data_IF_359859382465
#
_entry.id   IF_359859382465
#
_cell.length_a   1.000
_cell.length_b   1.000
_cell.length_c   1.000
_cell.angle_alpha   90.00
_cell.angle_beta   90.00
_cell.angle_gamma   90.00
#
_symmetry.space_group_name_H-M   'P 1'
#
loop_
_entity.id
_entity.type
_entity.pdbx_description
1 polymer ?
#
# COMPACT_ATOMS: atom_id res chain seq x y z
N UNK A 1 -21.80 -6.88 5.76
CA UNK A 1 -21.58 -8.37 5.20
C UNK A 1 -22.44 -9.11 4.46
N UNK A 2 -22.49 -8.43 2.99
CA UNK A 2 -23.48 -9.35 1.81
C UNK A 2 -23.11 -10.41 1.68
N UNK A 3 -23.23 -11.92 1.88
CA UNK A 3 -22.50 -12.44 0.90
C UNK A 3 -22.32 -13.28 -0.93
N UNK A 4 -22.50 -11.58 -1.36
CA UNK A 4 -22.59 -12.21 -2.77
C UNK A 4 -21.52 -11.55 -3.31
N UNK A 5 -20.65 -12.51 -3.85
CA UNK A 5 -19.46 -12.67 -4.92
C UNK A 5 -20.10 -12.28 -6.49
N UNK A 6 -19.93 -11.12 -6.61
CA UNK A 6 -20.91 -10.91 -8.29
C UNK A 6 -19.40 -11.14 -8.93
N UNK A 7 -19.15 -12.35 -9.95
CA UNK A 7 -18.17 -12.49 -10.53
C UNK A 7 -17.35 -11.65 -11.30
N UNK A 8 -18.63 -10.43 -11.92
CA UNK A 8 -17.92 -9.66 -12.52
C UNK A 8 -16.93 -8.29 -11.71
N UNK A 9 -17.02 -8.29 -10.37
CA UNK A 9 -16.22 -7.73 -9.38
C UNK A 9 -15.29 -8.41 -8.96
N UNK A 10 -15.14 -9.74 -8.84
CA UNK A 10 -14.01 -10.16 -8.31
C UNK A 10 -13.07 -10.21 -7.88
N UNK A 11 -12.92 -9.01 -7.06
CA UNK A 11 -11.61 -8.47 -6.26
C UNK A 11 -10.57 -8.25 -6.81
N UNK A 12 -10.55 -6.44 -6.83
CA UNK A 12 -9.48 -5.79 -7.75
C UNK A 12 -8.44 -6.57 -7.18
N UNK A 13 -7.08 -6.45 -8.01
CA UNK A 13 -5.71 -6.96 -7.95
C UNK A 13 -4.91 -6.15 -7.41
N UNK A 14 -5.59 -6.03 -5.86
CA UNK A 14 -5.07 -5.34 -4.58
C UNK A 14 -3.67 -6.29 -3.65
N UNK A 15 -3.72 -7.99 -3.86
CA UNK A 15 -2.88 -8.59 -3.31
C UNK A 15 -1.94 -8.68 -4.37
N UNK A 16 -2.41 -9.03 -6.09
CA UNK A 16 -1.00 -9.02 -6.95
C UNK A 16 -0.26 -7.55 -6.86
N UNK A 17 -0.73 -6.67 -6.58
CA UNK A 17 0.01 -5.32 -6.66
C UNK A 17 0.82 -5.03 -5.07
N UNK A 18 0.60 -5.52 -4.30
CA UNK A 18 1.27 -5.21 -3.21
C UNK A 18 2.43 -6.68 -3.14
N UNK A 19 1.89 -8.06 -3.35
CA UNK A 19 3.10 -8.85 -3.83
C UNK A 19 4.14 -8.46 -4.69
N UNK A 20 3.89 -7.91 -6.01
CA UNK A 20 4.99 -7.38 -7.00
C UNK A 20 5.68 -6.19 -6.28
N UNK A 21 4.80 -5.42 -5.10
CA UNK A 21 5.52 -4.45 -4.15
C UNK A 21 6.75 -4.81 -3.43
N UNK A 22 6.40 -6.08 -2.77
CA UNK A 22 7.37 -6.54 -1.74
C UNK A 22 7.83 -7.83 -2.47
N UNK A 23 7.98 -8.17 -3.57
CA UNK A 23 8.83 -9.52 -4.09
C UNK A 23 9.62 -9.10 -5.05
N UNK A 24 9.33 -7.76 -5.80
CA UNK A 24 10.41 -7.38 -7.27
C UNK A 24 10.29 -6.23 -7.28
N UNK A 25 9.63 -4.98 -6.87
CA UNK A 25 9.95 -3.66 -6.64
C UNK A 25 11.01 -3.03 -5.31
N UNK A 26 10.51 -3.78 -4.17
CA UNK A 26 11.75 -3.51 -3.43
C UNK A 26 13.07 -4.05 -3.14
N UNK A 27 13.03 -5.34 -3.54
CA UNK A 27 14.12 -6.16 -3.76
C UNK A 27 15.03 -5.43 -5.17
N UNK A 28 14.28 -4.75 -5.95
CA UNK A 28 15.32 -4.03 -7.11
C UNK A 28 15.50 -2.82 -6.49
N UNK A 29 14.86 -2.24 -5.84
CA UNK A 29 15.44 -0.83 -5.42
C UNK A 29 16.38 -0.72 -4.49
N UNK A 30 16.26 -1.88 -3.39
CA UNK A 30 17.55 -2.50 -2.50
C UNK A 30 18.61 -2.69 -2.97
N UNK A 31 18.66 -3.53 -4.23
CA UNK A 31 19.82 -3.68 -4.90
C UNK A 31 20.20 -3.19 -5.59
N UNK A 32 19.81 -1.84 -6.14
CA UNK A 32 20.42 -0.53 -7.40
C UNK A 32 20.90 0.72 -6.35
N UNK A 33 20.21 0.85 -5.25
CA UNK A 33 20.02 1.72 -4.09
C UNK A 33 20.59 1.88 -3.03
N UNK A 34 21.67 2.61 -2.44
CA UNK A 34 21.93 2.73 -1.24
C UNK A 34 20.89 2.42 -0.04
N UNK A 35 19.81 1.83 0.19
CA UNK A 35 18.82 2.38 1.23
C UNK A 35 19.49 1.11 2.25
N UNK A 36 18.65 1.80 3.44
CA UNK A 36 18.52 1.13 4.71
C UNK A 36 16.76 0.17 4.77
N UNK A 37 17.27 -1.18 4.83
CA UNK A 37 16.35 -1.79 4.13
C UNK A 37 15.29 -2.68 5.29
N UNK A 38 15.96 -1.97 6.67
CA UNK A 38 14.91 -2.47 7.74
C UNK A 38 13.67 -1.83 7.58
N UNK A 39 12.32 -2.57 8.31
CA UNK A 39 11.12 -2.53 8.22
C UNK A 39 10.85 -0.98 8.84
N UNK A 40 11.73 -0.71 9.67
CA UNK A 40 11.95 0.72 10.62
C UNK A 40 12.05 1.85 9.99
N UNK A 41 12.67 1.81 8.42
CA UNK A 41 13.07 2.95 7.97
C UNK A 41 12.47 2.31 6.10
N UNK A 42 11.67 1.60 5.85
CA UNK A 42 10.89 1.35 4.96
C UNK A 42 9.25 2.04 4.68
N UNK A 43 9.64 2.98 4.54
CA UNK A 43 7.31 3.14 4.45
C UNK A 43 6.72 3.10 3.02
N UNK A 44 5.50 3.27 3.53
CA UNK A 44 4.51 3.15 1.90
C UNK A 44 3.47 3.82 2.20
N UNK A 45 3.09 4.87 0.99
CA UNK A 45 1.64 5.94 1.46
C UNK A 45 1.55 5.93 -0.27
N UNK A 46 -0.24 6.35 0.07
CA UNK A 46 -0.64 7.30 -0.92
C UNK A 46 -2.23 7.84 -0.54
N UNK A 47 -2.61 8.31 -1.91
CA UNK A 47 -4.01 9.28 -1.31
C UNK A 47 -4.86 8.22 -1.92
N UNK A 48 -6.33 8.30 -1.51
CA UNK A 48 -7.40 7.77 -1.90
C UNK A 48 -7.33 6.48 -1.66
N UNK A 49 -7.76 5.66 -2.95
CA UNK A 49 -7.47 4.22 -3.27
C UNK A 49 -5.77 4.07 -2.95
N UNK A 50 -5.07 4.98 -3.47
CA UNK A 50 -3.46 4.89 -3.11
C UNK A 50 -3.39 4.64 -1.60
N UNK A 51 -4.42 5.21 -0.77
CA UNK A 51 -3.78 5.34 0.60
C UNK A 51 -4.30 3.67 1.19
N UNK A 52 -5.77 3.79 0.70
CA UNK A 52 -6.52 2.13 0.85
C UNK A 52 -5.26 1.21 0.63
N UNK A 53 -4.65 1.42 -0.59
CA UNK A 53 -3.73 -0.21 -1.39
C UNK A 53 -2.17 0.17 -0.36
N UNK A 54 -2.16 0.91 0.10
CA UNK A 54 -0.96 1.44 0.73
C UNK A 54 -1.36 0.80 2.34
N UNK A 55 -2.05 1.09 3.09
CA UNK A 55 -2.35 0.41 4.25
C UNK A 55 -2.41 -0.89 4.50
N UNK A 56 -3.30 -1.41 3.58
CA UNK A 56 -3.46 -2.76 3.27
C UNK A 56 -2.10 -3.96 2.98
N UNK A 57 -1.05 -3.30 2.26
CA UNK A 57 0.34 -3.45 1.68
C UNK A 57 0.83 -3.73 3.05
N UNK A 58 1.13 -2.46 4.20
CA UNK A 58 1.66 -2.80 5.10
C UNK A 58 1.07 -3.20 6.25
N UNK A 59 -0.37 -3.85 6.37
CA UNK A 59 -0.61 -4.60 7.45
C UNK A 59 -0.17 -5.88 6.77
N UNK A 60 -0.67 -6.31 5.60
CA UNK A 60 0.02 -8.12 5.17
C UNK A 60 1.50 -8.07 4.73
N UNK A 61 2.46 -7.29 5.14
CA UNK A 61 3.76 -6.87 5.57
C UNK A 61 4.62 -6.13 6.73
N UNK A 62 4.17 -6.37 7.55
CA UNK A 62 4.47 -5.86 8.36
C UNK A 62 6.35 -5.65 8.71
N UNK A 63 6.87 -7.16 8.57
CA UNK A 63 8.18 -7.38 8.17
C UNK A 63 8.99 -6.13 6.71
N UNK A 64 8.36 -5.67 5.90
CA UNK A 64 8.83 -5.08 5.05
C UNK A 64 8.32 -3.62 5.42
N UNK A 65 7.26 -3.38 5.88
CA UNK A 65 7.12 -1.99 5.56
C UNK A 65 6.87 -1.43 7.07
N UNK A 66 7.43 -0.90 8.06
CA UNK A 66 7.39 -0.79 9.47
C UNK A 66 6.44 1.19 9.70
N UNK A 67 6.39 1.79 8.28
CA UNK A 67 5.66 2.74 8.38
C UNK A 67 4.64 3.25 7.19
N UNK A 68 3.63 3.44 7.26
CA UNK A 68 2.31 3.78 6.90
C UNK A 68 1.92 5.20 6.63
N UNK A 69 1.51 5.82 5.62
CA UNK A 69 1.03 6.95 5.12
C UNK A 69 -0.29 7.15 4.44
N UNK A 70 -1.08 7.69 4.87
CA UNK A 70 -2.52 7.66 4.05
C UNK A 70 -3.15 8.80 3.51
N UNK A 71 -3.11 9.43 2.76
CA UNK A 71 -3.37 10.46 2.30
C UNK A 71 -5.16 10.98 2.04
N UNK A 72 -5.97 11.69 2.09
CA UNK A 72 -7.01 11.51 1.30
C UNK A 72 -7.08 12.89 1.31
N UNK A 73 -7.42 12.99 -0.09
CA UNK A 73 -7.38 14.89 -0.81
C UNK A 73 -9.10 15.24 -0.30
N UNK A 74 -9.04 16.07 0.39
CA UNK A 74 -10.66 16.61 0.84
C UNK A 74 -10.90 17.17 -0.33
N UNK A 75 -11.93 17.09 -0.99
CA UNK A 75 -12.94 18.46 -1.38
C UNK A 75 -13.36 19.24 -0.64
N UNK A 76 -12.60 20.37 -0.10
CA UNK A 76 -13.99 21.57 0.50
C UNK A 76 -13.99 20.80 2.00
N UNK A 77 -12.27 21.46 2.63
CA UNK A 77 -13.05 22.25 4.16
C UNK A 77 -12.95 23.57 4.12
N UNK A 78 -13.92 24.46 3.92
CA UNK A 78 -13.83 25.42 4.38
C UNK A 78 -13.48 26.04 5.81
N UNK A 79 -12.35 26.89 5.57
CA UNK A 79 -11.90 27.43 6.73
C UNK A 79 -12.94 27.79 7.72
N UNK A 80 -12.35 28.11 9.13
CA UNK A 80 -13.54 29.13 10.09
C UNK A 80 -13.26 30.00 10.04
#
# INVERSE_FOLDING_TARGET
>A
MHPYINPKYSGGNGEKYAEFLVNTLKPFIDSHFRTLTEPEHTGIAGSSLGGLISYFTAIRYPNVFGRVGFFHLPFGIQTA
#
